data_IF_960497662913
#
_entry.id   IF_960497662913
#
_cell.length_a   1.000
_cell.length_b   1.000
_cell.length_c   1.000
_cell.angle_alpha   90.00
_cell.angle_beta   90.00
_cell.angle_gamma   90.00
#
_symmetry.space_group_name_H-M   'P 1'
#
loop_
_entity.id
_entity.type
_entity.pdbx_description
1 polymer ?
#
# COMPACT_ATOMS: atom_id res chain seq x y z
N UNK A 1 4.47 29.47 -8.84
CA UNK A 1 3.50 28.53 -9.30
C UNK A 1 3.55 27.69 -8.21
N UNK A 2 2.41 27.24 -6.94
CA UNK A 2 2.41 26.30 -6.04
C UNK A 2 2.39 25.36 -6.61
N UNK A 3 3.68 24.35 -6.16
CA UNK A 3 3.85 22.98 -6.15
C UNK A 3 3.19 22.39 -5.55
N UNK A 4 2.17 22.29 -5.55
CA UNK A 4 0.84 21.33 -4.49
C UNK A 4 2.07 19.97 -4.37
N UNK A 5 2.92 19.72 -3.65
CA UNK A 5 3.66 18.86 -3.30
C UNK A 5 2.48 17.40 -2.87
N UNK A 6 2.11 17.29 -4.05
CA UNK A 6 1.00 15.86 -4.43
C UNK A 6 1.29 14.77 -3.83
N UNK A 7 0.41 14.15 -3.25
CA UNK A 7 0.51 12.70 -2.67
C UNK A 7 1.58 11.85 -4.01
N UNK A 8 2.63 11.19 -3.18
CA UNK A 8 3.83 10.76 -3.80
C UNK A 8 2.85 9.74 -5.43
N UNK A 9 2.26 9.64 -6.39
CA UNK A 9 1.91 9.53 -7.66
C UNK A 9 2.27 8.49 -7.97
N UNK A 10 3.43 7.47 -7.85
CA UNK A 10 4.13 6.45 -7.58
C UNK A 10 3.84 5.60 -6.73
N UNK A 11 3.78 6.03 -5.17
CA UNK A 11 3.52 5.50 -3.75
C UNK A 11 1.81 4.91 -3.97
N UNK A 12 0.94 6.07 -4.41
CA UNK A 12 -0.43 5.58 -4.55
C UNK A 12 -0.45 4.59 -5.26
N UNK A 13 0.07 4.38 -6.76
CA UNK A 13 0.06 3.69 -7.31
C UNK A 13 0.46 2.20 -7.07
N UNK A 14 1.51 1.94 -6.48
CA UNK A 14 1.90 0.83 -5.23
C UNK A 14 0.97 0.16 -4.43
N UNK A 15 0.25 1.30 -4.06
CA UNK A 15 -0.98 0.88 -2.88
C UNK A 15 -1.80 -0.05 -3.15
N UNK A 16 -2.34 0.52 -4.69
CA UNK A 16 -4.00 0.58 -5.24
C UNK A 16 -3.24 -0.91 -5.82
N UNK A 17 -2.20 -1.46 -6.66
CA UNK A 17 -1.96 -2.74 -6.97
C UNK A 17 -1.87 -3.49 -5.81
N UNK A 18 -0.51 -3.37 -4.91
CA UNK A 18 -0.71 -4.00 -3.52
C UNK A 18 -2.02 -4.34 -3.01
N UNK A 19 -3.02 -3.40 -2.86
CA UNK A 19 -4.20 -3.89 -2.07
C UNK A 19 -5.11 -4.43 -3.20
N UNK A 20 -5.12 -4.36 -4.58
CA UNK A 20 -5.47 -5.10 -5.34
C UNK A 20 -4.87 -6.64 -5.29
N UNK A 21 -4.07 -6.82 -5.35
CA UNK A 21 -3.23 -8.25 -5.86
C UNK A 21 -3.95 -8.68 -4.31
N UNK A 22 -3.36 -8.33 -3.25
CA UNK A 22 -3.69 -9.32 -1.88
C UNK A 22 -5.44 -9.51 -1.66
N UNK A 23 -6.16 -8.62 -2.06
CA UNK A 23 -7.46 -8.84 -2.23
C UNK A 23 -7.79 -9.96 -3.04
N UNK A 24 -6.97 -9.93 -4.57
CA UNK A 24 -7.72 -11.31 -5.17
C UNK A 24 -7.00 -12.54 -5.09
N UNK A 25 -5.76 -12.56 -4.21
CA UNK A 25 -4.96 -13.79 -3.86
C UNK A 25 -5.33 -14.31 -2.90
N UNK A 26 -6.15 -13.79 -1.74
CA UNK A 26 -6.59 -13.97 -0.42
C UNK A 26 -8.23 -14.74 -1.33
N UNK A 27 -7.83 -16.40 -0.48
CA UNK A 27 -9.07 -16.61 -0.81
C UNK A 27 -10.17 -17.06 0.37
N UNK A 28 -10.92 -16.02 0.48
CA UNK A 28 -12.14 -15.92 1.42
C UNK A 28 -12.90 -17.04 1.91
N UNK A 29 -12.59 -18.37 1.06
CA UNK A 29 -13.39 -19.29 1.60
C UNK A 29 -12.56 -20.38 2.50
N UNK A 30 -11.38 -20.18 2.39
CA UNK A 30 -10.05 -20.86 2.93
C UNK A 30 -9.51 -20.56 4.04
N UNK A 31 -9.90 -18.99 3.80
CA UNK A 31 -9.08 -17.82 4.47
C UNK A 31 -7.26 -18.23 4.60
N UNK A 32 -7.35 -18.20 3.25
CA UNK A 32 -5.81 -18.68 3.06
C UNK A 32 -5.19 -17.71 1.91
N UNK A 33 -3.96 -17.55 1.69
CA UNK A 33 -3.44 -16.94 0.23
C UNK A 33 -2.63 -18.18 -0.33
N UNK A 34 -2.81 -18.17 -1.43
CA UNK A 34 -2.61 -19.05 -2.72
C UNK A 34 -0.83 -19.39 -2.27
N UNK A 35 -0.33 -18.24 -1.59
CA UNK A 35 1.35 -18.37 -1.74
C UNK A 35 1.21 -17.29 -0.38
N UNK A 36 1.49 -18.17 0.75
CA UNK A 36 1.76 -17.40 2.27
C UNK A 36 2.67 -16.71 2.12
N UNK A 37 4.00 -17.50 2.40
CA UNK A 37 5.60 -16.47 1.74
C UNK A 37 5.20 -14.80 1.40
N UNK A 38 4.62 -15.10 -0.29
CA UNK A 38 4.48 -13.86 -0.78
C UNK A 38 3.16 -12.73 -0.31
N UNK A 39 2.29 -13.35 0.26
CA UNK A 39 1.39 -12.47 0.88
C UNK A 39 1.72 -12.06 2.22
N UNK A 40 2.56 -12.42 3.03
CA UNK A 40 3.68 -11.63 3.94
C UNK A 40 4.24 -10.61 3.37
N UNK A 41 5.20 -10.94 2.28
CA UNK A 41 6.03 -10.06 1.65
C UNK A 41 5.08 -8.85 1.43
N UNK A 42 3.63 -8.79 -0.10
CA UNK A 42 2.89 -7.74 -0.09
C UNK A 42 2.14 -7.09 1.17
N UNK A 43 1.72 -8.28 2.36
CA UNK A 43 0.83 -7.34 3.35
C UNK A 43 2.28 -6.24 4.05
N UNK A 44 3.59 -6.93 4.09
CA UNK A 44 4.43 -5.77 4.79
C UNK A 44 4.33 -4.62 4.10
N UNK A 45 5.23 -4.83 2.67
CA UNK A 45 5.00 -3.32 1.69
C UNK A 45 4.04 -2.99 1.67
N UNK A 46 2.78 -3.45 1.60
CA UNK A 46 1.59 -2.37 1.51
C UNK A 46 1.93 -1.73 2.82
N UNK A 47 2.14 -2.02 3.77
CA UNK A 47 1.46 -1.46 5.43
C UNK A 47 3.14 -0.29 5.21
N UNK A 48 4.31 -0.43 5.33
CA UNK A 48 5.29 0.47 4.77
C UNK A 48 4.69 1.39 3.70
N UNK A 49 4.18 1.14 2.32
CA UNK A 49 3.78 1.99 1.60
C UNK A 49 2.76 3.11 2.08
N UNK A 50 1.93 2.26 2.72
CA UNK A 50 0.57 3.21 3.64
C UNK A 50 1.32 3.94 4.50
N UNK A 51 1.84 3.43 5.51
CA UNK A 51 2.84 4.50 6.45
C UNK A 51 3.78 5.46 5.49
N UNK A 52 4.17 5.48 4.67
CA UNK A 52 4.83 6.29 4.31
C UNK A 52 4.47 7.52 3.63
N UNK A 53 3.19 6.97 3.38
CA UNK A 53 2.41 7.93 2.45
C UNK A 53 1.19 8.49 3.38
N UNK A 54 0.80 8.27 4.48
CA UNK A 54 0.46 8.82 6.00
C UNK A 54 1.35 9.94 6.19
N UNK A 55 2.80 8.94 6.46
CA UNK A 55 3.77 9.93 7.60
C UNK A 55 4.17 11.15 7.15
N UNK A 56 4.39 10.91 5.42
CA UNK A 56 4.67 12.21 5.01
C UNK A 56 3.85 13.76 4.49
N UNK A 57 2.57 12.86 5.19
CA UNK A 57 1.63 14.01 5.21
C UNK A 57 1.32 14.84 6.76
N UNK A 58 2.17 14.38 7.65
CA UNK A 58 2.34 14.95 8.88
C UNK A 58 3.26 16.02 9.26
N UNK A 59 4.68 16.11 8.15
CA UNK A 59 5.09 17.06 8.13
C UNK A 59 5.28 18.32 7.22
N UNK A 60 3.85 18.52 6.99
CA UNK A 60 3.06 19.97 6.37
C UNK A 60 1.93 20.26 6.69
N UNK A 61 2.10 20.55 8.20
CA UNK A 61 1.01 21.67 8.84
C UNK A 61 2.13 22.62 9.85
N UNK A 62 3.62 22.61 9.31
CA UNK A 62 4.06 23.93 9.72
C UNK A 62 4.33 24.67 8.55
#
# INVERSE_FOLDING_TARGET
>A
MSTKKGLSFPLIIIAIVLGATIFKQFDFKTFKFESPAMAVIYILTFIMTVYFLFKNNKEKQE
#
